data_IF_638074634494
#
_entry.id   IF_638074634494
#
_cell.length_a   1.000
_cell.length_b   1.000
_cell.length_c   1.000
_cell.angle_alpha   90.00
_cell.angle_beta   90.00
_cell.angle_gamma   90.00
#
_symmetry.space_group_name_H-M   'P 1'
#
loop_
_entity.id
_entity.type
_entity.pdbx_description
1 polymer ?
#
# COMPACT_ATOMS: atom_id res chain seq x y z
N UNK A 1 -0.54 -3.64 -15.27
CA UNK A 1 0.50 -2.50 -14.78
C UNK A 1 -0.46 -2.28 -13.03
N UNK A 2 -0.32 -2.14 -12.15
CA UNK A 2 -0.72 -2.49 -11.47
C UNK A 2 -0.34 -1.73 -9.59
N UNK A 3 0.75 -1.85 -9.92
CA UNK A 3 1.97 -1.11 -8.64
C UNK A 3 1.92 0.19 -9.14
N UNK A 4 2.24 1.31 -8.08
CA UNK A 4 2.95 2.39 -7.96
C UNK A 4 4.56 2.31 -8.54
N UNK A 5 5.36 2.99 -10.09
CA UNK A 5 6.35 2.21 -10.17
C UNK A 5 7.59 2.60 -8.73
N UNK A 6 8.10 1.53 -8.38
CA UNK A 6 9.17 2.21 -7.28
C UNK A 6 10.27 2.69 -8.10
N UNK A 7 10.88 3.92 -8.34
CA UNK A 7 12.33 4.39 -9.27
C UNK A 7 12.38 5.75 -9.20
N UNK A 8 13.99 6.18 -9.01
CA UNK A 8 14.48 6.57 -9.59
C UNK A 8 14.60 7.50 -11.05
N UNK A 9 14.79 5.77 -11.61
CA UNK A 9 14.59 5.87 -13.46
C UNK A 9 13.70 4.41 -13.67
N UNK A 10 13.40 4.66 -15.00
CA UNK A 10 12.33 3.57 -15.51
C UNK A 10 13.40 2.14 -15.64
N UNK A 11 12.76 1.10 -15.16
CA UNK A 11 13.17 -0.03 -14.65
C UNK A 11 13.90 -0.47 -13.55
N UNK A 12 14.23 0.69 -12.64
CA UNK A 12 15.08 0.72 -11.17
C UNK A 12 14.39 0.99 -10.14
N UNK A 13 14.10 0.00 -9.79
CA UNK A 13 13.03 0.01 -8.28
C UNK A 13 13.39 0.80 -6.98
N UNK A 14 14.80 0.12 -6.96
CA UNK A 14 15.47 0.84 -5.87
C UNK A 14 16.74 1.64 -6.55
N UNK A 15 17.33 2.65 -5.97
CA UNK A 15 18.34 3.60 -6.57
C UNK A 15 19.57 2.80 -5.52
N UNK A 16 20.70 1.98 -6.85
CA UNK A 16 22.06 1.43 -6.36
C UNK A 16 22.18 2.16 -5.12
N UNK A 17 22.51 2.96 -5.12
CA UNK A 17 23.04 4.32 -3.57
C UNK A 17 22.38 3.07 -2.35
N UNK A 18 21.13 3.02 -2.53
CA UNK A 18 20.37 2.27 -1.09
C UNK A 18 20.60 0.82 -1.04
N UNK A 19 20.63 -0.21 -2.36
CA UNK A 19 20.97 -1.27 -2.01
C UNK A 19 21.92 -1.71 -1.23
N UNK A 20 22.98 -1.52 -0.99
CA UNK A 20 23.69 -1.91 0.41
C UNK A 20 23.86 -1.73 1.79
N UNK A 21 22.96 -0.91 1.52
CA UNK A 21 22.55 -0.19 3.13
C UNK A 21 21.20 -1.03 3.54
N UNK A 22 20.29 -1.14 2.34
CA UNK A 22 19.10 -2.31 2.37
C UNK A 22 19.39 -3.57 2.98
N UNK A 23 20.15 -4.26 2.15
CA UNK A 23 20.65 -5.28 2.33
C UNK A 23 21.59 -5.58 3.47
N UNK A 24 21.53 -4.60 4.08
CA UNK A 24 22.27 -4.91 5.65
C UNK A 24 21.22 -4.75 6.67
N UNK A 25 20.13 -4.42 6.69
CA UNK A 25 19.50 -4.41 7.67
C UNK A 25 18.18 -5.33 7.14
N UNK A 26 18.65 -6.22 8.12
CA UNK A 26 17.53 -7.20 8.81
C UNK A 26 16.48 -7.04 9.35
N UNK A 27 15.26 -7.43 8.90
CA UNK A 27 14.13 -7.25 10.00
C UNK A 27 12.75 -8.68 9.66
N UNK A 28 12.05 -8.46 10.77
CA UNK A 28 10.98 -9.85 11.03
C UNK A 28 10.12 -9.12 10.13
N UNK A 29 9.57 -9.44 8.71
CA UNK A 29 7.95 -9.26 8.65
C UNK A 29 6.83 -9.15 9.59
N UNK A 30 6.17 -8.31 9.47
CA UNK A 30 5.01 -8.78 10.44
C UNK A 30 3.71 -9.17 9.81
N UNK A 31 3.61 -9.32 8.51
CA UNK A 31 2.36 -9.89 8.28
C UNK A 31 3.01 -11.27 7.93
N UNK A 32 3.64 -11.93 7.05
CA UNK A 32 4.36 -13.53 6.55
C UNK A 32 5.22 -13.73 7.99
N UNK A 33 5.60 -13.17 9.26
CA UNK A 33 6.54 -13.64 10.03
C UNK A 33 8.25 -13.96 9.61
N UNK A 34 8.52 -13.53 8.46
CA UNK A 34 9.63 -14.31 7.71
C UNK A 34 11.12 -13.56 8.03
N UNK A 35 11.59 -14.11 8.53
CA UNK A 35 13.59 -13.38 8.56
C UNK A 35 13.69 -12.60 7.57
N UNK A 36 14.25 -11.88 6.97
CA UNK A 36 14.53 -11.11 5.56
C UNK A 36 15.17 -9.57 5.61
N UNK A 37 15.80 -9.43 4.56
CA UNK A 37 16.75 -8.02 4.33
C UNK A 37 15.71 -6.96 3.89
N UNK A 38 15.60 -5.67 4.37
CA UNK A 38 14.62 -4.95 4.29
C UNK A 38 14.91 -4.86 2.51
N UNK A 39 15.81 -5.17 1.69
CA UNK A 39 15.44 -4.84 0.40
C UNK A 39 15.39 -6.47 -0.04
N UNK A 40 14.73 -7.19 -0.01
CA UNK A 40 14.39 -8.38 -0.44
C UNK A 40 12.38 -8.20 0.30
N UNK A 41 12.34 -7.26 1.35
CA UNK A 41 10.73 -7.36 1.71
C UNK A 41 10.42 -5.95 1.06
N UNK A 42 11.24 -5.15 0.48
CA UNK A 42 10.67 -4.00 -0.56
C UNK A 42 9.91 -4.87 -1.99
N UNK A 43 11.04 -6.01 -2.63
CA UNK A 43 10.14 -6.77 -3.91
C UNK A 43 9.45 -7.67 -3.41
N UNK A 44 9.46 -8.37 -2.30
CA UNK A 44 7.99 -9.22 -1.90
C UNK A 44 6.80 -8.54 -1.63
N UNK A 45 6.99 -6.96 -1.32
CA UNK A 45 6.00 -6.35 -1.05
C UNK A 45 5.48 -5.39 -2.40
N UNK A 46 6.40 -5.11 -3.09
CA UNK A 46 6.11 -5.14 -5.06
C UNK A 46 5.27 -6.18 -5.63
N UNK A 47 5.89 -7.49 -5.08
CA UNK A 47 5.00 -8.39 -5.74
C UNK A 47 4.02 -8.70 -5.26
N UNK A 48 4.00 -8.68 -4.24
CA UNK A 48 1.90 -8.51 -3.41
C UNK A 48 0.94 -7.67 -3.82
N UNK A 49 1.66 -6.34 -4.17
CA UNK A 49 1.04 -5.61 -4.74
C UNK A 49 0.62 -5.40 -6.40
N UNK A 50 1.61 -6.05 -6.79
CA UNK A 50 1.31 -6.26 -8.33
C UNK A 50 0.37 -7.53 -8.71
N UNK A 51 0.13 -8.49 -7.58
CA UNK A 51 -0.96 -9.64 -8.06
C UNK A 51 -1.71 -9.86 -8.39
N UNK A 52 -2.70 -8.37 -8.40
CA UNK A 52 -3.80 -8.35 -8.71
C UNK A 52 -3.90 -6.53 -9.21
N UNK A 53 -4.85 -6.18 -9.73
CA UNK A 53 -4.92 -4.61 -9.93
C UNK A 53 -5.79 -3.81 -9.00
N UNK A 54 -5.18 -2.58 -8.11
CA UNK A 54 -5.83 -1.78 -7.40
C UNK A 54 -7.25 -1.64 -8.67
N UNK A 55 -8.20 -1.16 -7.31
CA UNK A 55 -9.93 -0.80 -7.42
C UNK A 55 -10.28 -0.63 -9.45
N UNK A 56 -10.14 -1.39 -9.72
CA UNK A 56 -10.89 -1.79 -10.94
C UNK A 56 -12.15 -1.07 -11.50
N UNK A 57 -12.62 -0.30 -12.30
CA UNK A 57 -14.17 0.00 -12.18
C UNK A 57 -14.03 -1.37 -13.75
N UNK A 58 -15.25 -2.02 -13.28
CA UNK A 58 -16.07 -2.82 -14.26
C UNK A 58 -17.14 -2.66 -14.83
N UNK A 59 -17.77 -3.05 -16.05
CA UNK A 59 -19.27 -3.14 -16.55
C UNK A 59 -19.65 -4.76 -15.91
N UNK A 60 -20.67 -4.30 -14.47
CA UNK A 60 -21.87 -5.48 -14.71
C UNK A 60 -22.54 -5.89 -15.80
N UNK A 61 -22.81 -6.88 -15.44
CA UNK A 61 -24.12 -7.73 -16.52
C UNK A 61 -25.40 -6.92 -17.45
N UNK A 62 -25.42 -5.72 -16.64
CA UNK A 62 -26.40 -4.60 -16.88
C UNK A 62 -25.80 -3.49 -17.48
N UNK A 63 -24.38 -3.60 -17.90
CA UNK A 63 -24.07 -2.47 -17.98
C UNK A 63 -23.41 -1.34 -17.37
N UNK A 64 -23.84 -1.40 -16.22
CA UNK A 64 -24.04 -0.54 -14.94
C UNK A 64 -22.09 -0.44 -15.05
N UNK A 65 -21.24 0.68 -14.15
CA UNK A 65 -19.90 0.85 -13.68
C UNK A 65 -19.50 0.29 -12.46
N UNK A 66 -19.22 -0.41 -11.92
CA UNK A 66 -18.64 -0.77 -10.74
C UNK A 66 -17.41 -0.97 -10.35
N UNK A 67 -17.02 -0.09 -8.96
CA UNK A 67 -16.06 -0.57 -8.87
C UNK A 67 -15.56 -1.73 -7.62
N UNK A 68 -14.45 -2.39 -8.23
CA UNK A 68 -14.53 -3.83 -7.64
C UNK A 68 -12.82 -3.57 -6.93
N UNK A 69 -13.08 -4.07 -5.61
CA UNK A 69 -11.64 -4.05 -4.73
C UNK A 69 -11.21 -5.79 -4.70
N UNK A 70 -10.58 -6.31 -5.32
CA UNK A 70 -10.38 -7.48 -5.70
C UNK A 70 -9.32 -7.79 -4.23
N UNK A 71 -9.69 -9.55 -3.69
CA UNK A 71 -8.53 -9.74 -2.68
C UNK A 71 -7.27 -9.50 -3.45
N UNK A 72 -6.00 -9.00 -1.61
CA UNK A 72 -4.97 -9.26 -2.16
C UNK A 72 -3.82 -9.38 -0.65
N UNK A 73 -3.02 -10.27 -1.08
CA UNK A 73 -2.42 -10.67 0.22
C UNK A 73 -1.88 -9.33 0.90
N UNK A 74 -1.57 -8.04 0.25
CA UNK A 74 -1.01 -6.60 0.76
C UNK A 74 -1.29 -5.32 0.26
N UNK A 75 -1.89 -4.93 0.57
CA UNK A 75 -1.91 -3.35 0.22
C UNK A 75 -2.08 -2.09 1.03
N UNK A 76 -1.49 -1.18 1.36
CA UNK A 76 -1.04 -0.40 2.21
C UNK A 76 -2.34 0.49 3.00
N UNK A 77 -3.00 0.41 2.04
CA UNK A 77 -4.84 0.90 2.92
C UNK A 77 -5.51 -0.67 3.64
N UNK A 78 -4.96 -1.26 3.80
CA UNK A 78 -5.06 -2.44 4.96
C UNK A 78 -5.31 -2.42 6.17
N UNK A 79 -6.54 -2.39 6.75
CA UNK A 79 -6.24 -2.28 8.48
C UNK A 79 -5.31 -3.48 9.22
N UNK A 80 -4.66 -2.89 10.15
CA UNK A 80 -5.44 -1.76 11.23
C UNK A 80 -4.56 -0.52 10.90
N UNK A 81 -5.25 0.12 10.83
CA UNK A 81 -4.94 1.93 10.01
C UNK A 81 -5.38 2.87 11.28
N UNK A 82 -5.08 3.33 12.09
CA UNK A 82 -4.97 4.64 12.69
C UNK A 82 -4.78 6.18 12.24
N UNK A 83 -5.67 7.09 12.74
CA UNK A 83 -5.04 8.33 12.35
C UNK A 83 -4.08 8.97 13.27
N UNK A 84 -3.71 9.84 12.56
CA UNK A 84 -2.89 10.96 13.49
C UNK A 84 -3.13 11.37 15.17
N UNK A 85 -4.74 11.28 15.48
CA UNK A 85 -5.02 11.34 16.89
C UNK A 85 -5.16 10.24 17.38
N UNK A 86 -5.28 9.17 16.86
CA UNK A 86 -4.71 7.21 17.51
C UNK A 86 -6.52 7.18 17.18
N UNK A 87 -7.31 7.38 16.36
CA UNK A 87 -8.49 6.67 16.07
C UNK A 87 -8.07 5.98 14.95
N UNK A 88 -8.92 4.20 15.32
CA UNK A 88 -8.85 3.61 14.12
C UNK A 88 -9.71 3.52 13.21
N UNK A 89 -9.19 3.71 11.59
CA UNK A 89 -9.98 4.19 11.02
C UNK A 89 -10.38 2.83 9.60
N UNK A 90 -9.15 2.20 9.87
CA UNK A 90 -9.96 1.42 8.94
C UNK A 90 -9.68 -0.62 10.32
N UNK A 91 -10.25 -0.94 10.26
CA UNK A 91 -10.04 -2.38 10.86
C UNK A 91 -9.32 -3.71 10.07
N UNK A 92 -8.57 -4.46 11.19
CA UNK A 92 -7.78 -5.55 10.74
C UNK A 92 -8.42 -6.09 10.17
N UNK A 93 -8.26 -6.84 8.50
CA UNK A 93 -8.48 -7.41 7.40
C UNK A 93 -9.67 -6.88 6.67
N UNK A 94 -9.65 -5.37 7.03
CA UNK A 94 -10.39 -3.74 5.55
C UNK A 94 -9.37 -3.86 5.12
N UNK A 95 -9.93 -3.61 3.39
CA UNK A 95 -9.13 -2.68 2.84
C UNK A 95 -10.16 -1.97 2.41
N UNK A 96 -9.13 -0.52 2.23
CA UNK A 96 -10.70 0.76 1.41
C UNK A 96 -10.62 0.75 0.34
N UNK A 97 -12.14 1.18 0.03
CA UNK A 97 -12.60 0.68 -1.00
C UNK A 97 -12.21 2.50 -2.10
N UNK A 98 -12.48 1.98 -3.40
CA UNK A 98 -12.01 3.79 -4.09
C UNK A 98 -12.48 4.70 -3.47
N UNK A 99 -13.96 5.31 -3.06
CA UNK A 99 -14.65 6.44 -2.61
C UNK A 99 -13.99 6.75 -1.75
N UNK A 100 -13.56 5.47 -0.11
CA UNK A 100 -13.04 5.96 1.11
C UNK A 100 -11.29 6.32 0.41
N UNK A 101 -10.61 6.35 -0.50
CA UNK A 101 -9.28 6.68 -0.62
C UNK A 101 -9.74 7.82 -1.28
N UNK A 102 -10.44 8.50 -2.23
CA UNK A 102 -10.68 9.38 -2.80
C UNK A 102 -11.05 10.70 -1.63
N UNK A 103 -11.99 10.22 -0.56
CA UNK A 103 -12.15 11.03 0.15
C UNK A 103 -11.63 11.30 1.49
N UNK A 104 -10.53 10.46 1.56
CA UNK A 104 -9.45 10.54 2.66
C UNK A 104 -9.05 11.72 2.47
N UNK A 105 -9.71 12.11 4.37
CA UNK A 105 -9.38 13.64 4.73
C UNK A 105 -8.68 13.23 6.13
N UNK A 106 -7.85 12.12 6.20
CA UNK A 106 -7.06 12.22 7.47
C UNK A 106 -5.57 11.48 7.14
N UNK A 107 -4.73 11.76 7.87
CA UNK A 107 -3.86 11.42 7.84
C UNK A 107 -3.07 10.30 8.93
N UNK A 108 -2.48 8.96 8.50
CA UNK A 108 -1.91 8.22 9.60
C UNK A 108 -1.09 8.42 10.49
N UNK A 109 -1.37 8.03 11.94
CA UNK A 109 -0.38 7.98 13.11
C UNK A 109 0.69 8.81 13.04
N UNK A 110 1.32 8.42 12.33
CA UNK A 110 3.34 9.13 12.18
C UNK A 110 3.21 10.32 11.27
N UNK A 111 2.53 10.92 10.50
CA UNK A 111 2.57 11.73 9.69
C UNK A 111 2.45 12.80 10.59
N UNK A 112 3.25 14.11 10.19
CA UNK A 112 3.56 15.37 11.16
C UNK A 112 2.83 16.30 10.58
N UNK A 113 2.39 16.81 9.39
CA UNK A 113 2.09 17.40 8.84
C UNK A 113 0.46 17.78 9.30
N UNK A 114 -0.02 18.71 8.85
CA UNK A 114 -1.65 18.99 9.19
C UNK A 114 -2.56 19.48 7.53
N UNK A 115 -3.68 18.90 7.59
CA UNK A 115 -4.72 18.89 6.56
C UNK A 115 -4.46 20.91 6.42
N UNK A 116 -4.16 21.35 4.86
CA UNK A 116 -4.09 22.73 5.15
C UNK A 116 -5.74 22.75 4.90
N UNK A 117 -6.33 23.80 5.70
CA UNK A 117 -7.59 24.89 6.15
C UNK A 117 -7.60 25.54 4.69
N UNK A 118 -9.16 25.04 3.72
CA UNK A 118 -8.93 25.72 2.55
C UNK A 118 -9.02 27.52 2.86
#
# INVERSE_FOLDING_TARGET
EGAVELGCDYGMPINPKFEAPLKSVWVIDKVSGQNMTVYDLVFLRLEQMSSAPAHVQIADENGNLVWITPDVPFDPFMGPLYDQDGNLRVPAGERLGHDDLWEMMWFVEWMVGTIPSA
#
